data_IF_111215696748
#
_entry.id   IF_111215696748
#
_cell.length_a   1.000
_cell.length_b   1.000
_cell.length_c   1.000
_cell.angle_alpha   90.00
_cell.angle_beta   90.00
_cell.angle_gamma   90.00
#
_symmetry.space_group_name_H-M   'P 1'
#
loop_
_entity.id
_entity.type
_entity.pdbx_description
1 polymer ?
#
# COMPACT_ATOMS: atom_id res chain seq x y z
N UNK A 1 8.07 -11.35 1.13
CA UNK A 1 7.53 -10.68 2.22
C UNK A 1 7.40 -11.56 3.33
N UNK A 2 7.15 -10.99 4.89
CA UNK A 2 7.08 -12.38 5.66
C UNK A 2 5.15 -11.99 5.76
N UNK A 3 4.78 -12.97 6.21
CA UNK A 3 3.16 -12.72 6.33
C UNK A 3 2.60 -11.31 7.38
N UNK A 4 3.44 -11.26 8.45
CA UNK A 4 2.91 -10.09 9.40
C UNK A 4 3.14 -8.97 8.81
N UNK A 5 4.40 -8.55 7.63
CA UNK A 5 4.26 -7.48 6.67
C UNK A 5 3.44 -7.34 5.86
N UNK A 6 3.21 -8.41 5.47
CA UNK A 6 2.06 -8.06 3.98
C UNK A 6 0.63 -7.71 4.96
N UNK A 7 0.47 -8.39 5.74
CA UNK A 7 -0.80 -7.93 6.49
C UNK A 7 -0.99 -6.58 7.08
N UNK A 8 0.20 -5.90 7.51
CA UNK A 8 0.44 -4.43 7.92
C UNK A 8 0.08 -4.03 6.83
N UNK A 9 0.85 -4.25 5.37
CA UNK A 9 0.40 -3.50 3.85
C UNK A 9 -1.11 -3.14 3.68
N UNK A 10 -1.25 -4.45 3.93
CA UNK A 10 -3.37 -4.90 3.69
C UNK A 10 -3.96 -4.31 4.46
N UNK A 11 -3.70 -3.75 6.00
CA UNK A 11 -4.36 -2.72 6.31
C UNK A 11 -3.72 -1.18 6.21
N UNK A 12 -3.19 -0.82 5.90
CA UNK A 12 -2.17 0.43 5.25
C UNK A 12 -3.24 0.39 4.31
N UNK A 13 -3.63 -0.74 3.31
CA UNK A 13 -4.60 -0.11 2.23
C UNK A 13 -5.87 0.13 2.63
N UNK A 14 -6.16 -0.39 3.39
CA UNK A 14 -7.52 -0.55 3.91
C UNK A 14 -7.53 1.00 4.84
N UNK A 15 -6.89 1.63 5.25
CA UNK A 15 -6.45 2.50 6.19
C UNK A 15 -6.82 3.70 5.09
N UNK A 16 -5.85 4.12 3.87
CA UNK A 16 -6.30 4.82 2.90
C UNK A 16 -7.09 4.89 2.18
N UNK A 17 -7.50 3.85 2.21
CA UNK A 17 -9.13 4.06 0.90
C UNK A 17 -10.74 4.42 2.08
N UNK A 18 -10.43 3.35 2.63
CA UNK A 18 -12.06 3.34 4.21
C UNK A 18 -11.60 4.60 5.22
N UNK A 19 -10.61 4.92 5.17
CA UNK A 19 -10.07 6.30 6.00
C UNK A 19 -9.53 7.54 5.35
N UNK A 20 -9.11 7.80 4.39
CA UNK A 20 -9.08 8.16 4.00
C UNK A 20 -7.54 9.23 4.47
N UNK A 21 -6.71 8.07 4.70
CA UNK A 21 -5.30 8.06 5.13
C UNK A 21 -5.10 8.04 6.74
N UNK A 22 -6.82 8.36 7.34
CA UNK A 22 -6.72 8.78 8.55
C UNK A 22 -6.89 7.67 9.23
N UNK A 23 -6.09 7.37 10.26
CA UNK A 23 -6.33 6.12 10.78
C UNK A 23 -7.49 5.88 12.08
N UNK A 24 -7.73 7.15 12.51
CA UNK A 24 -9.24 7.75 13.34
C UNK A 24 -10.38 7.61 12.76
N UNK A 25 -10.54 7.87 11.73
CA UNK A 25 -11.95 7.64 10.53
C UNK A 25 -12.01 5.83 10.39
N UNK A 26 -10.53 5.23 9.89
CA UNK A 26 -10.68 4.16 9.82
C UNK A 26 -10.97 2.99 10.72
N UNK A 27 -10.39 3.44 11.89
CA UNK A 27 -10.53 3.09 13.34
C UNK A 27 -12.15 2.74 13.93
N UNK A 28 -13.10 4.07 13.35
CA UNK A 28 -14.14 4.33 13.87
C UNK A 28 -15.31 3.71 13.04
N UNK A 29 -15.04 3.36 11.70
CA UNK A 29 -15.78 2.66 10.48
C UNK A 29 -15.68 1.25 10.62
N UNK A 30 -14.28 0.63 11.32
CA UNK A 30 -14.29 -0.82 11.74
C UNK A 30 -14.99 -0.87 13.23
N UNK A 31 -14.93 -0.25 13.74
CA UNK A 31 -15.97 0.21 15.55
C UNK A 31 -14.23 -0.80 16.28
N UNK A 32 -13.37 -0.01 15.85
CA UNK A 32 -12.12 -0.41 16.75
C UNK A 32 -11.22 0.73 17.47
N UNK A 33 -10.38 0.57 18.36
CA UNK A 33 -9.74 1.75 19.25
C UNK A 33 -8.48 2.24 18.25
N UNK A 34 -8.68 3.75 17.57
CA UNK A 34 -7.46 4.18 16.81
C UNK A 34 -5.89 3.94 17.42
N UNK A 35 -6.18 3.84 18.62
CA UNK A 35 -4.42 3.18 19.35
C UNK A 35 -4.24 1.85 18.92
N UNK A 36 -4.94 1.18 18.44
CA UNK A 36 -5.25 -0.27 18.56
C UNK A 36 -4.66 -0.70 16.36
N UNK A 37 -5.56 0.08 15.63
CA UNK A 37 -5.00 1.04 14.33
C UNK A 37 -3.53 1.12 14.01
N UNK A 38 -3.08 2.07 15.19
CA UNK A 38 -2.26 2.60 15.27
C UNK A 38 -0.46 1.57 15.41
N UNK A 39 -0.71 1.07 16.69
CA UNK A 39 -0.07 -0.08 16.73
C UNK A 39 0.13 -1.61 15.80
N UNK A 40 -1.13 -1.61 15.14
CA UNK A 40 -0.42 -2.64 13.75
C UNK A 40 -0.09 -2.67 13.15
N UNK A 41 0.27 -1.06 12.99
CA UNK A 41 0.55 -0.42 11.31
C UNK A 41 2.04 -0.58 11.79
N UNK A 42 2.71 -0.46 12.72
CA UNK A 42 4.05 -0.37 13.31
C UNK A 42 4.97 -1.39 12.66
N UNK A 43 6.19 -0.85 11.94
CA UNK A 43 7.46 -1.50 11.04
C UNK A 43 7.77 -2.57 12.33
N UNK A 44 8.27 -3.46 11.98
CA UNK A 44 9.37 -5.05 12.39
C UNK A 44 10.07 -4.31 13.23
N UNK A 45 9.97 -4.44 14.39
CA UNK A 45 11.46 -4.10 15.33
C UNK A 45 11.02 -2.74 16.54
N UNK A 46 9.52 -2.24 15.87
CA UNK A 46 9.40 -1.15 16.81
C UNK A 46 8.30 -1.71 17.90
N UNK A 47 8.77 -1.26 19.45
CA UNK A 47 8.36 -1.49 20.86
C UNK A 47 6.58 -1.10 20.62
N UNK A 48 5.87 -2.19 21.59
CA UNK A 48 4.40 -2.10 21.26
C UNK A 48 3.69 -1.91 19.80
N UNK A 49 4.08 -2.76 18.91
CA UNK A 49 3.97 -3.83 18.00
C UNK A 49 3.16 -4.78 17.86
N UNK A 50 1.40 -4.27 17.59
CA UNK A 50 0.65 -5.65 17.47
C UNK A 50 0.93 -6.24 16.57
N UNK A 51 0.35 -7.63 16.82
CA UNK A 51 -0.11 -8.53 15.51
C UNK A 51 -1.36 -8.76 14.93
N UNK A 52 -1.56 -8.67 13.38
CA UNK A 52 -2.70 -8.68 13.13
C UNK A 52 -3.30 -10.27 13.22
N UNK A 53 -4.09 -10.87 14.33
CA UNK A 53 -4.84 -11.71 14.42
C UNK A 53 -5.87 -12.20 13.39
N UNK A 54 -6.06 -13.48 12.67
CA UNK A 54 -7.38 -13.86 12.10
C UNK A 54 -8.39 -13.31 13.24
N UNK A 55 -8.96 -13.18 14.33
CA UNK A 55 -9.86 -12.52 14.77
C UNK A 55 -9.90 -11.12 14.34
N UNK A 56 -8.53 -10.53 14.32
CA UNK A 56 -8.73 -8.89 13.55
C UNK A 56 -9.14 -8.78 12.45
N UNK A 57 -8.75 -10.34 11.91
CA UNK A 57 -9.01 -9.80 10.35
C UNK A 57 -9.98 -10.07 9.98
N UNK A 58 -10.90 -11.11 10.54
CA UNK A 58 -11.93 -11.47 10.71
C UNK A 58 -13.05 -10.40 10.87
N UNK A 59 -12.89 -9.90 11.79
CA UNK A 59 -13.34 -8.70 12.29
C UNK A 59 -13.58 -7.21 11.23
N UNK A 60 -12.53 -7.04 10.61
CA UNK A 60 -12.30 -5.98 9.41
C UNK A 60 -13.47 -6.27 8.02
N UNK A 61 -12.79 -7.51 7.92
CA UNK A 61 -13.66 -7.85 6.92
C UNK A 61 -15.43 -8.15 6.39
N UNK A 62 -15.34 -8.70 8.08
CA UNK A 62 -17.02 -8.45 8.35
C UNK A 62 -17.67 -6.86 8.37
N UNK A 63 -17.00 -6.30 8.86
CA UNK A 63 -17.04 -4.56 9.44
C UNK A 63 -17.15 -3.86 7.70
N UNK A 64 -16.31 -4.17 6.67
CA UNK A 64 -16.19 -3.96 5.48
C UNK A 64 -17.00 -4.46 4.23
N UNK A 65 -17.37 -5.59 4.66
CA UNK A 65 -18.19 -6.56 3.79
C UNK A 65 -16.80 -7.19 2.29
N UNK A 66 -16.20 -7.36 2.87
CA UNK A 66 -15.10 -7.21 1.90
C UNK A 66 -15.00 -9.33 1.92
N UNK A 67 -14.68 -10.31 1.08
CA UNK A 67 -14.92 -11.27 1.07
C UNK A 67 -14.07 -12.09 1.92
N UNK A 68 -13.91 -13.08 2.83
CA UNK A 68 -13.31 -14.17 3.63
C UNK A 68 -11.85 -14.14 2.65
N UNK A 69 -10.85 -13.94 3.46
CA UNK A 69 -9.54 -14.44 3.56
C UNK A 69 -9.05 -12.90 2.47
N UNK A 70 -9.77 -12.12 1.90
CA UNK A 70 -9.16 -10.52 0.95
C UNK A 70 -8.01 -10.30 1.96
N UNK A 71 -7.82 -10.13 3.20
CA UNK A 71 -6.53 -9.33 4.10
C UNK A 71 -5.04 -10.20 3.53
N UNK A 72 -5.40 -11.98 3.34
CA UNK A 72 -4.72 -12.38 3.19
C UNK A 72 -4.52 -12.59 1.26
N UNK A 73 -4.95 -12.20 0.82
CA UNK A 73 -5.28 -12.45 -1.05
C UNK A 73 -4.36 -11.64 -1.52
N UNK A 74 -3.11 -12.47 -2.21
CA UNK A 74 -1.42 -11.35 -2.68
C UNK A 74 -2.28 -9.83 -3.25
N UNK A 75 -1.41 -9.21 -2.45
CA UNK A 75 -1.85 -8.14 -3.59
C UNK A 75 -1.49 -8.83 -4.84
N UNK A 76 -2.50 -7.90 -5.88
CA UNK A 76 -1.86 -7.88 -7.83
C UNK A 76 -1.20 -6.58 -7.71
N UNK A 77 -0.37 -6.14 -8.93
CA UNK A 77 1.09 -5.48 -8.89
C UNK A 77 -0.27 -4.10 -9.31
N UNK A 78 -1.12 -4.37 -9.65
CA UNK A 78 -2.25 -3.36 -10.17
C UNK A 78 -2.87 -2.69 -8.80
N UNK A 79 -2.94 -3.25 -7.71
CA UNK A 79 -3.63 -2.98 -6.52
C UNK A 79 -2.24 -2.45 -5.32
N UNK A 80 -0.71 -2.09 -5.37
CA UNK A 80 -0.04 -1.83 -4.81
C UNK A 80 0.46 0.09 -4.69
N UNK A 81 0.41 0.49 -4.34
CA UNK A 81 0.95 1.87 -3.75
C UNK A 81 2.08 2.09 -5.23
N UNK A 82 2.03 2.99 -5.58
CA UNK A 82 3.16 2.58 -6.55
C UNK A 82 4.90 2.89 -5.76
N UNK A 83 5.72 1.83 -6.38
CA UNK A 83 6.36 1.26 -5.54
C UNK A 83 7.93 2.12 -6.00
N UNK A 84 7.77 3.14 -6.91
CA UNK A 84 9.00 4.46 -6.68
C UNK A 84 8.86 5.04 -5.71
N UNK A 85 9.43 5.56 -4.97
CA UNK A 85 9.75 6.83 -3.79
C UNK A 85 10.99 7.43 -4.48
N UNK A 86 12.24 6.93 -5.13
CA UNK A 86 13.56 7.29 -5.57
C UNK A 86 14.29 6.16 -5.68
N UNK A 87 14.24 6.19 -7.26
CA UNK A 87 15.37 4.66 -8.08
C UNK A 87 16.30 5.11 -7.82
N UNK A 88 17.50 5.05 -7.28
CA UNK A 88 19.06 5.35 -6.92
C UNK A 88 19.75 5.22 -8.59
N UNK A 89 20.75 5.90 -8.83
CA UNK A 89 21.05 5.89 -10.23
C UNK A 89 21.75 4.62 -10.40
N UNK A 90 22.16 3.33 -9.71
CA UNK A 90 22.79 2.40 -9.67
C UNK A 90 21.82 1.30 -9.48
N UNK A 91 20.77 1.41 -8.91
CA UNK A 91 19.48 0.92 -8.86
C UNK A 91 18.65 0.79 -10.72
N UNK A 92 18.74 1.98 -11.39
CA UNK A 92 19.05 2.38 -12.72
C UNK A 92 19.33 1.87 -13.38
N UNK A 93 20.74 1.35 -13.64
CA UNK A 93 22.26 0.30 -13.99
C UNK A 93 22.04 -0.20 -14.39
N UNK A 94 21.13 -1.40 -13.01
CA UNK A 94 20.69 -2.90 -12.80
C UNK A 94 19.19 -3.03 -14.00
N UNK A 95 18.69 -2.47 -14.13
CA UNK A 95 17.22 -3.00 -14.77
C UNK A 95 17.23 -3.46 -15.92
N UNK A 96 17.14 -4.24 -16.61
CA UNK A 96 17.19 -5.02 -17.83
C UNK A 96 16.96 -3.77 -19.04
N UNK A 97 17.23 -4.02 -20.54
CA UNK A 97 16.91 -3.23 -21.53
C UNK A 97 15.61 -2.68 -21.63
N UNK A 98 14.51 -3.96 -21.33
CA UNK A 98 13.22 -3.97 -21.70
C UNK A 98 12.69 -2.61 -20.00
N UNK A 99 12.82 -2.77 -19.47
CA UNK A 99 13.05 -1.71 -18.25
C UNK A 99 12.88 -0.42 -18.64
N UNK A 100 14.13 -0.40 -19.71
CA UNK A 100 14.79 1.10 -19.86
C UNK A 100 14.00 1.80 -20.94
N UNK A 101 13.86 1.06 -21.97
CA UNK A 101 12.80 1.04 -22.86
C UNK A 101 11.38 1.71 -22.74
N UNK A 102 10.84 1.03 -21.43
CA UNK A 102 9.33 1.79 -20.85
C UNK A 102 9.61 2.93 -19.83
N UNK A 103 10.56 3.01 -19.40
CA UNK A 103 10.85 4.57 -18.60
C UNK A 103 10.78 5.42 -19.80
N UNK A 104 12.11 5.21 -20.61
CA UNK A 104 12.36 6.24 -21.70
C UNK A 104 10.45 6.49 -22.23
N UNK A 105 10.06 5.74 -22.79
CA UNK A 105 8.96 5.91 -23.50
C UNK A 105 7.73 6.64 -22.68
N UNK A 106 7.29 6.44 -21.49
CA UNK A 106 6.80 7.11 -20.47
C UNK A 106 7.66 8.47 -20.07
N UNK A 107 8.38 8.93 -20.31
CA UNK A 107 9.32 10.04 -20.26
C UNK A 107 8.74 11.25 -21.60
N UNK A 108 9.01 10.18 -22.80
CA UNK A 108 8.74 11.10 -23.61
C UNK A 108 7.49 11.48 -23.83
N UNK A 109 6.36 10.68 -23.42
CA UNK A 109 5.08 11.02 -23.47
C UNK A 109 4.81 11.96 -22.60
N UNK A 110 5.06 12.13 -21.05
CA UNK A 110 5.24 13.52 -20.66
C UNK A 110 5.86 14.36 -21.00
N UNK A 111 6.71 14.43 -21.53
CA UNK A 111 7.32 15.69 -22.14
C UNK A 111 6.31 16.44 -23.18
N UNK A 112 5.99 14.98 -24.26
CA UNK A 112 4.94 16.00 -25.65
C UNK A 112 3.90 16.25 -24.87
N UNK A 113 3.34 15.84 -23.56
CA UNK A 113 1.60 16.33 -23.23
C UNK A 113 1.82 17.73 -23.03
N UNK A 114 3.51 18.05 -22.03
CA UNK A 114 3.24 19.01 -21.22
C UNK A 114 3.31 20.43 -22.71
N UNK A 115 4.07 19.95 -23.76
CA UNK A 115 4.60 20.91 -25.10
C UNK A 115 2.87 21.28 -26.09
N UNK A 116 2.35 20.70 -25.63
CA UNK A 116 0.68 20.69 -26.39
C UNK A 116 -0.01 21.69 -25.73
N UNK A 117 0.36 21.93 -24.33
CA UNK A 117 -0.76 22.17 -23.13
C UNK A 117 -0.43 24.20 -23.05
N UNK A 118 0.74 24.64 -23.80
CA UNK A 118 0.93 25.90 -23.88
C UNK A 118 0.47 26.75 -24.92
N UNK A 119 0.04 26.15 -25.73
CA UNK A 119 -0.86 27.08 -26.82
C UNK A 119 -2.31 27.10 -26.49
#
# INVERSE_FOLDING_TARGET
MDKYEFRRLQLQRLVDKYGEGFKSKFAKRVQMHPASISHMLYKLGIPGKRLITERTIEQIEKKLSLPTGWFDKPLKHEDGPWPFQLITYQQFLMLDERDHREIEWILKMKFEKNVNNDL
#
